data_IF_806328090503
#
_entry.id   IF_806328090503
#
_cell.length_a   1.000
_cell.length_b   1.000
_cell.length_c   1.000
_cell.angle_alpha   90.00
_cell.angle_beta   90.00
_cell.angle_gamma   90.00
#
_symmetry.space_group_name_H-M   'P 1'
#
loop_
_entity.id
_entity.type
_entity.pdbx_description
1 polymer ?
#
# COMPACT_ATOMS: atom_id res chain seq x y z
N UNK A 1 -0.97 -33.64 16.55
CA UNK A 1 0.18 -33.07 15.46
C UNK A 1 -1.49 -33.50 14.39
N UNK A 2 -1.92 -31.76 13.91
CA UNK A 2 -2.87 -31.61 13.40
C UNK A 2 -3.08 -31.51 11.81
N UNK A 3 -2.80 -33.28 10.90
CA UNK A 3 -2.53 -32.94 9.89
C UNK A 3 -3.56 -33.12 9.09
N UNK A 4 -3.89 -32.06 7.57
CA UNK A 4 -5.23 -31.97 6.94
C UNK A 4 -5.31 -33.30 6.40
N UNK A 5 -6.58 -33.65 6.74
CA UNK A 5 -7.42 -35.06 6.49
C UNK A 5 -7.38 -35.39 4.91
N UNK A 6 -7.17 -34.14 4.15
CA UNK A 6 -7.71 -34.34 2.42
C UNK A 6 -7.24 -32.97 1.65
N UNK A 7 -6.56 -32.70 0.67
CA UNK A 7 -6.41 -31.95 -0.13
C UNK A 7 -7.07 -30.84 -0.36
N UNK A 8 -7.38 -29.47 -0.24
CA UNK A 8 -8.31 -28.34 -0.18
C UNK A 8 -8.89 -28.36 -1.58
N UNK A 9 -10.02 -28.18 -2.05
CA UNK A 9 -10.54 -28.13 -3.52
C UNK A 9 -10.21 -26.79 -4.21
N UNK A 10 -9.91 -27.03 -5.51
CA UNK A 10 -9.32 -25.47 -6.01
C UNK A 10 -10.79 -24.45 -5.65
N UNK A 11 -11.79 -24.78 -5.77
CA UNK A 11 -12.47 -23.66 -5.13
C UNK A 11 -12.27 -23.40 -3.92
N UNK A 12 -12.72 -24.08 -2.76
CA UNK A 12 -12.34 -23.43 -1.75
C UNK A 12 -10.38 -22.81 -1.46
N UNK A 13 -9.82 -23.14 -2.20
CA UNK A 13 -8.27 -22.58 -2.44
C UNK A 13 -8.46 -21.10 -3.07
N UNK A 14 -8.96 -20.97 -4.25
CA UNK A 14 -9.51 -19.46 -4.78
C UNK A 14 -10.34 -18.59 -3.74
N UNK A 15 -11.37 -19.34 -3.08
CA UNK A 15 -12.27 -18.46 -2.20
C UNK A 15 -11.45 -18.16 -1.25
N UNK A 16 -10.47 -18.60 -0.72
CA UNK A 16 -9.52 -17.99 0.38
C UNK A 16 -8.59 -17.17 -0.01
N UNK A 17 -7.99 -17.23 -1.79
CA UNK A 17 -7.27 -16.34 -2.20
C UNK A 17 -7.94 -15.00 -2.66
N UNK A 18 -8.81 -15.11 -2.60
CA UNK A 18 -9.57 -13.45 -3.31
C UNK A 18 -9.91 -12.46 -2.25
N UNK A 19 -9.32 -12.27 -1.24
CA UNK A 19 -9.35 -11.62 0.01
C UNK A 19 -7.80 -10.98 -0.44
N UNK A 20 -6.98 -11.68 -1.20
CA UNK A 20 -5.09 -11.43 -1.09
C UNK A 20 -5.45 -10.19 -2.79
N UNK A 21 -6.27 -11.02 -3.30
CA UNK A 21 -6.67 -10.21 -4.64
C UNK A 21 -6.90 -9.14 -4.83
N UNK A 22 -7.67 -8.25 -3.43
CA UNK A 22 -8.30 -6.55 -2.99
C UNK A 22 -7.14 -5.95 -2.83
N UNK A 23 -5.95 -6.05 -2.70
CA UNK A 23 -5.35 -5.21 -1.99
C UNK A 23 -5.29 -3.64 -2.71
N UNK A 24 -5.63 -2.64 -2.27
CA UNK A 24 -5.98 -2.02 -2.81
C UNK A 24 -4.59 -0.67 -2.74
N UNK A 25 -4.57 0.20 -4.47
CA UNK A 25 -3.55 0.99 -4.49
C UNK A 25 -3.31 1.72 -2.86
N UNK A 26 -1.80 2.25 -2.58
CA UNK A 26 -1.88 3.33 -2.03
C UNK A 26 -2.18 4.46 -2.70
N UNK A 27 -3.51 5.17 -1.62
CA UNK A 27 -3.43 6.80 -1.84
C UNK A 27 -2.50 7.77 -2.12
N UNK A 28 -2.18 8.71 -3.54
CA UNK A 28 -1.12 8.96 -3.36
C UNK A 28 -2.15 10.99 -3.60
N UNK A 29 -1.21 11.63 -2.93
CA UNK A 29 -1.97 13.24 -3.41
C UNK A 29 -0.64 13.98 -3.78
N UNK A 30 -0.97 15.16 -4.70
CA UNK A 30 -0.40 16.21 -5.21
C UNK A 30 0.70 16.49 -4.25
N UNK A 31 2.03 16.80 -3.83
CA UNK A 31 2.90 17.63 -3.32
C UNK A 31 2.81 18.77 -3.68
N UNK A 32 1.98 20.16 -2.74
CA UNK A 32 1.87 21.93 -3.06
C UNK A 32 3.09 21.85 -3.80
N UNK A 33 4.25 21.65 -3.61
CA UNK A 33 5.43 22.53 -4.18
C UNK A 33 5.73 21.95 -4.84
N UNK A 34 6.19 20.87 -5.54
CA UNK A 34 6.80 19.99 -6.68
C UNK A 34 5.66 19.38 -7.61
N UNK A 35 4.39 19.74 -7.49
CA UNK A 35 3.53 18.83 -8.07
C UNK A 35 3.80 17.23 -8.29
N UNK A 36 4.55 16.88 -7.75
CA UNK A 36 4.74 15.24 -7.62
C UNK A 36 3.65 14.53 -6.52
N UNK A 37 3.38 13.02 -6.98
CA UNK A 37 2.73 12.33 -6.04
C UNK A 37 3.65 12.06 -4.88
N UNK A 38 3.01 12.34 -4.14
CA UNK A 38 3.03 11.66 -2.69
C UNK A 38 2.37 10.94 -1.74
N UNK A 39 2.62 10.58 -0.71
CA UNK A 39 1.87 9.97 -0.04
C UNK A 39 1.30 10.98 0.92
N UNK A 40 -0.24 11.01 1.89
CA UNK A 40 -0.16 11.76 2.65
C UNK A 40 0.42 11.72 3.65
N UNK A 41 0.28 12.49 4.30
CA UNK A 41 1.20 12.86 5.83
C UNK A 41 2.68 12.77 5.90
N UNK A 42 3.41 12.53 4.57
CA UNK A 42 4.41 12.29 4.95
C UNK A 42 5.37 13.64 4.32
N UNK A 43 6.82 13.46 4.17
CA UNK A 43 7.55 14.48 3.55
C UNK A 43 7.83 13.89 2.65
N UNK A 44 7.59 14.71 1.28
CA UNK A 44 7.82 14.56 0.36
C UNK A 44 9.33 14.18 -0.11
N UNK A 45 9.77 13.11 -0.75
CA UNK A 45 10.76 12.72 -1.26
C UNK A 45 11.66 13.39 -1.93
N UNK A 46 10.91 14.33 -2.98
CA UNK A 46 11.52 15.09 -3.80
C UNK A 46 11.96 16.39 -3.89
N UNK A 47 10.81 16.81 -2.79
CA UNK A 47 11.85 18.65 -2.64
C UNK A 47 12.14 18.13 -0.94
N UNK A 48 11.62 17.87 -0.16
CA UNK A 48 11.94 17.67 1.68
C UNK A 48 11.04 18.74 2.23
N UNK A 49 10.21 19.08 1.28
CA UNK A 49 9.05 19.93 2.34
C UNK A 49 7.84 19.17 2.77
N UNK A 50 7.72 19.73 3.87
CA UNK A 50 6.34 19.01 4.77
C UNK A 50 6.17 20.33 5.43
N UNK A 51 4.22 20.84 4.82
CA UNK A 51 3.61 21.78 5.47
C UNK A 51 4.58 22.59 5.58
N UNK A 52 5.38 23.34 4.49
CA UNK A 52 6.06 24.36 4.04
C UNK A 52 7.54 24.67 4.84
N UNK A 53 8.00 23.88 4.95
CA UNK A 53 8.97 23.72 5.85
C UNK A 53 9.88 22.77 5.02
N UNK A 54 11.17 23.12 5.11
CA UNK A 54 12.45 22.07 4.46
C UNK A 54 12.53 21.70 5.58
N UNK A 55 12.60 19.83 5.71
CA UNK A 55 12.70 19.01 6.52
C UNK A 55 14.43 18.31 6.67
N UNK A 56 14.60 17.92 5.46
CA UNK A 56 15.42 17.29 4.99
C UNK A 56 16.89 18.33 3.68
N UNK A 57 17.34 18.42 4.91
CA UNK A 57 18.62 19.28 4.51
C UNK A 57 19.49 18.11 3.87
#
# INVERSE_FOLDING_TARGET
MGVPQRRQSKSRKNKRRSIWAKIESPNLVACPQCHELKMPHRVCLKCGYYKGKEVTN
#
